data_IF_909920914181
#
_entry.id   IF_909920914181
#
_cell.length_a   1.000
_cell.length_b   1.000
_cell.length_c   1.000
_cell.angle_alpha   90.00
_cell.angle_beta   90.00
_cell.angle_gamma   90.00
#
_symmetry.space_group_name_H-M   'P 1'
#
loop_
_entity.id
_entity.type
_entity.pdbx_description
1 polymer ?
#
# COMPACT_ATOMS: atom_id res chain seq x y z
N UNK A 1 -63.81 21.09 -2.16
CA UNK A 1 -64.17 19.67 -1.88
C UNK A 1 -62.71 19.26 -1.65
N UNK A 2 -62.92 19.17 -0.16
CA UNK A 2 -63.10 18.46 0.68
C UNK A 2 -61.74 17.28 0.75
N UNK A 3 -61.22 16.51 1.64
CA UNK A 3 -61.12 16.92 3.19
C UNK A 3 -59.83 16.75 3.93
N UNK A 4 -59.18 17.08 4.59
CA UNK A 4 -58.22 16.54 5.41
C UNK A 4 -59.00 16.14 7.17
N UNK A 5 -58.19 15.44 6.81
CA UNK A 5 -58.19 14.67 8.34
C UNK A 5 -57.56 14.93 9.10
N UNK A 6 -57.09 15.10 9.97
CA UNK A 6 -56.83 15.11 11.79
C UNK A 6 -57.56 14.67 12.67
N UNK A 7 -56.79 13.48 13.63
CA UNK A 7 -57.56 13.21 14.38
C UNK A 7 -56.75 13.29 15.74
N UNK A 8 -56.75 14.33 17.01
CA UNK A 8 -56.10 14.29 17.74
C UNK A 8 -56.96 13.27 18.90
N UNK A 9 -56.51 13.06 19.43
CA UNK A 9 -56.92 12.28 20.83
C UNK A 9 -56.44 12.86 22.62
N UNK A 10 -56.87 12.70 23.00
CA UNK A 10 -57.11 13.97 24.57
C UNK A 10 -56.70 12.52 25.35
N UNK A 11 -56.25 13.30 26.46
CA UNK A 11 -55.15 12.53 27.44
C UNK A 11 -56.47 12.89 28.82
N UNK A 12 -56.45 11.68 29.61
CA UNK A 12 -57.29 11.34 30.71
C UNK A 12 -56.72 10.39 31.39
N UNK A 13 -55.91 11.36 32.61
CA UNK A 13 -55.35 11.14 33.85
C UNK A 13 -56.37 10.70 34.88
N UNK A 14 -56.27 9.48 35.62
CA UNK A 14 -56.83 8.57 36.93
C UNK A 14 -55.57 8.30 38.23
N UNK A 15 -55.96 9.25 39.33
CA UNK A 15 -55.18 9.21 40.60
C UNK A 15 -56.01 8.31 41.52
N UNK A 16 -55.27 7.78 42.30
CA UNK A 16 -55.79 6.76 44.04
C UNK A 16 -55.44 5.82 43.91
N UNK A 17 -55.02 5.22 45.21
CA UNK A 17 -54.52 5.58 46.16
C UNK A 17 -53.81 4.56 46.64
N UNK A 18 -52.27 4.85 47.56
CA UNK A 18 -51.94 4.29 48.72
C UNK A 18 -52.22 3.84 49.69
N UNK A 19 -52.04 2.18 50.26
CA UNK A 19 -52.25 1.61 51.65
C UNK A 19 -51.29 1.22 52.03
N UNK A 20 -51.14 1.99 53.18
CA UNK A 20 -49.60 1.57 53.88
C UNK A 20 -50.13 -0.02 54.62
N UNK A 21 -49.00 -0.65 54.97
CA UNK A 21 -49.41 -1.28 56.13
C UNK A 21 -47.92 -1.75 56.97
N UNK A 22 -47.78 -2.09 58.26
CA UNK A 22 -47.41 -1.32 59.49
C UNK A 22 -45.93 -2.55 59.52
N UNK A 23 -44.84 -1.83 60.03
CA UNK A 23 -43.71 -2.06 60.60
C UNK A 23 -43.65 -3.49 61.79
N UNK A 24 -43.19 -4.16 61.78
CA UNK A 24 -42.72 -5.54 62.73
C UNK A 24 -41.01 -4.95 63.35
N UNK A 25 -40.84 -4.90 64.85
CA UNK A 25 -39.42 -4.65 64.98
C UNK A 25 -39.26 -5.83 65.60
N UNK A 26 -37.81 -6.02 65.01
CA UNK A 26 -37.42 -7.34 65.60
C UNK A 26 -35.57 -6.77 65.68
N UNK A 27 -34.78 -6.65 66.94
CA UNK A 27 -33.48 -5.98 66.66
C UNK A 27 -32.46 -7.57 67.01
N UNK A 28 -31.83 -7.40 66.26
CA UNK A 28 -30.40 -8.22 67.01
C UNK A 28 -29.47 -8.38 65.37
N UNK A 29 -27.95 -8.33 65.42
CA UNK A 29 -27.15 -8.16 64.04
C UNK A 29 -26.66 -9.18 63.89
N UNK A 30 -26.45 -9.95 62.80
CA UNK A 30 -25.26 -10.12 62.20
C UNK A 30 -24.88 -9.91 60.64
N UNK A 31 -23.80 -9.16 60.70
CA UNK A 31 -23.54 -8.88 59.00
C UNK A 31 -22.91 -10.43 58.58
N UNK A 32 -23.10 -10.65 57.17
CA UNK A 32 -22.36 -10.92 56.04
C UNK A 32 -23.23 -11.61 54.95
N UNK A 33 -23.04 -10.69 53.78
CA UNK A 33 -23.21 -11.81 52.24
C UNK A 33 -24.46 -11.14 51.83
N UNK A 34 -24.30 -10.36 51.16
CA UNK A 34 -25.67 -9.73 50.21
C UNK A 34 -25.06 -10.42 49.00
N UNK A 35 -26.59 -11.09 48.48
CA UNK A 35 -26.80 -12.74 47.28
C UNK A 35 -27.00 -11.47 46.04
N UNK A 36 -26.21 -12.14 45.17
CA UNK A 36 -26.08 -11.89 43.99
C UNK A 36 -27.55 -11.80 42.85
N UNK A 37 -28.29 -11.00 43.45
CA UNK A 37 -29.54 -10.66 42.51
C UNK A 37 -30.76 -9.42 42.28
N UNK A 38 -30.08 -8.70 41.58
CA UNK A 38 -31.03 -8.01 40.90
C UNK A 38 -31.26 -8.42 39.82
N UNK A 39 -32.49 -8.85 39.93
CA UNK A 39 -33.09 -9.38 38.50
C UNK A 39 -33.52 -8.96 37.19
N UNK A 40 -33.21 -9.06 36.11
CA UNK A 40 -33.70 -8.76 35.19
C UNK A 40 -35.59 -8.22 34.95
N UNK A 41 -35.05 -6.75 35.09
CA UNK A 41 -36.50 -6.21 34.79
C UNK A 41 -35.78 -5.46 33.24
N UNK A 42 -35.80 -5.95 31.54
CA UNK A 42 -35.83 -5.57 30.77
C UNK A 42 -37.21 -5.79 29.89
N UNK A 43 -38.06 -4.39 30.40
CA UNK A 43 -39.06 -3.98 29.56
C UNK A 43 -39.23 -5.34 28.38
N UNK A 44 -40.17 -5.86 27.47
CA UNK A 44 -40.03 -6.24 26.20
C UNK A 44 -40.05 -5.19 25.27
N UNK A 45 -39.25 -4.61 24.03
CA UNK A 45 -39.29 -3.99 23.17
C UNK A 45 -39.91 -4.91 22.06
N UNK A 46 -41.62 -5.41 22.07
CA UNK A 46 -41.57 -5.77 20.75
C UNK A 46 -41.68 -5.59 19.35
N UNK A 47 -40.71 -6.12 19.07
CA UNK A 47 -40.06 -6.04 17.70
C UNK A 47 -41.36 -6.67 17.16
N UNK A 48 -42.01 -6.55 15.71
CA UNK A 48 -42.21 -7.15 15.07
C UNK A 48 -42.37 -8.92 14.95
N UNK A 49 -43.40 -9.94 15.44
CA UNK A 49 -43.01 -11.10 15.25
C UNK A 49 -42.08 -11.49 14.34
N UNK A 50 -41.29 -11.85 14.66
CA UNK A 50 -39.70 -12.74 13.75
C UNK A 50 -40.74 -13.49 13.01
N UNK A 51 -40.35 -13.55 11.56
CA UNK A 51 -41.12 -14.90 10.69
C UNK A 51 -40.93 -16.14 10.94
N UNK A 52 -39.47 -16.24 11.44
CA UNK A 52 -38.92 -18.00 11.96
C UNK A 52 -38.82 -17.60 13.16
N UNK A 53 -38.90 -16.59 13.99
CA UNK A 53 -38.17 -16.70 15.31
C UNK A 53 -37.07 -17.01 15.83
N UNK A 54 -35.80 -16.60 15.03
CA UNK A 54 -34.35 -17.15 15.19
C UNK A 54 -34.37 -15.22 15.55
N UNK A 55 -32.87 -15.52 16.47
CA UNK A 55 -31.89 -14.38 16.96
C UNK A 55 -32.94 -14.08 18.19
N UNK A 56 -32.54 -12.42 18.43
CA UNK A 56 -32.56 -11.24 18.92
C UNK A 56 -32.88 -9.91 18.38
N UNK A 57 -33.41 -8.73 19.29
CA UNK A 57 -32.70 -7.99 18.79
C UNK A 57 -31.46 -6.97 18.82
N UNK A 58 -31.12 -6.75 18.24
CA UNK A 58 -29.42 -5.90 18.04
C UNK A 58 -29.94 -5.05 19.43
N UNK A 59 -28.60 -5.03 20.38
CA UNK A 59 -28.73 -3.82 21.74
C UNK A 59 -28.32 -2.40 21.21
N UNK A 60 -28.58 -1.13 21.37
CA UNK A 60 -27.83 -0.29 21.08
C UNK A 60 -26.60 -0.23 21.15
N UNK A 61 -25.93 -0.60 21.73
CA UNK A 61 -24.74 -0.63 22.46
C UNK A 61 -23.65 -1.69 21.46
N UNK A 62 -24.32 -3.18 21.01
CA UNK A 62 -23.62 -3.91 19.92
C UNK A 62 -23.67 -3.29 18.71
N UNK A 63 -24.71 -2.69 18.67
CA UNK A 63 -24.52 -1.58 17.32
C UNK A 63 -24.07 -0.47 17.32
N UNK A 64 -23.76 0.10 18.14
CA UNK A 64 -22.35 1.59 18.37
C UNK A 64 -20.98 0.73 18.35
N UNK A 65 -20.73 -0.25 19.07
CA UNK A 65 -19.81 -0.99 18.78
C UNK A 65 -19.13 -1.98 17.65
N UNK A 66 -20.12 -2.29 16.52
CA UNK A 66 -19.83 -2.96 15.49
C UNK A 66 -20.21 -2.08 14.26
N UNK A 67 -21.02 -0.77 14.48
CA UNK A 67 -21.55 -0.11 13.36
C UNK A 67 -20.56 1.44 13.25
N UNK A 68 -19.48 0.86 12.60
CA UNK A 68 -18.58 2.46 12.81
C UNK A 68 -18.22 2.78 11.01
N UNK A 69 -19.15 2.83 10.41
CA UNK A 69 -18.76 2.75 9.24
C UNK A 69 -18.94 3.98 8.73
N UNK A 70 -18.24 4.97 7.84
CA UNK A 70 -18.28 6.36 7.64
C UNK A 70 -18.24 6.50 6.20
N UNK A 71 -19.84 6.90 6.30
CA UNK A 71 -20.19 7.22 4.56
C UNK A 71 -19.87 8.64 3.71
N UNK A 72 -19.34 8.36 2.58
CA UNK A 72 -19.19 9.52 1.99
C UNK A 72 -19.52 11.03 2.14
N UNK A 73 -20.96 10.93 2.79
CA UNK A 73 -21.97 12.34 2.92
C UNK A 73 -21.57 12.15 4.28
N UNK A 74 -21.03 11.70 5.25
CA UNK A 74 -20.48 12.52 6.52
C UNK A 74 -21.21 11.18 7.51
N UNK A 75 -22.40 10.69 6.98
CA UNK A 75 -22.97 9.45 8.15
C UNK A 75 -21.68 8.71 8.68
N UNK A 76 -22.36 8.54 10.00
CA UNK A 76 -21.66 7.87 10.92
C UNK A 76 -20.21 8.29 11.21
N UNK A 77 -20.25 9.89 11.30
CA UNK A 77 -18.74 10.37 11.70
C UNK A 77 -19.24 10.27 13.54
N UNK A 78 -17.86 9.73 14.05
CA UNK A 78 -18.21 10.45 15.69
C UNK A 78 -18.15 11.65 15.86
N UNK A 79 -18.16 12.40 16.81
CA UNK A 79 -17.92 13.62 17.81
C UNK A 79 -16.27 13.60 17.97
N UNK A 80 -15.66 14.33 17.04
CA UNK A 80 -14.29 14.70 17.37
C UNK A 80 -13.59 15.88 16.48
N UNK A 81 -12.47 15.61 16.83
CA UNK A 81 -11.38 16.45 15.78
C UNK A 81 -9.77 16.41 16.45
N UNK A 82 -9.45 16.91 15.29
CA UNK A 82 -7.79 16.55 15.57
C UNK A 82 -6.87 17.63 14.74
N UNK A 83 -5.75 18.05 14.68
CA UNK A 83 -4.96 18.98 13.67
C UNK A 83 -3.69 17.87 13.19
N UNK A 84 -3.53 18.20 11.86
CA UNK A 84 -2.41 17.97 11.05
C UNK A 84 -1.10 17.56 12.28
N UNK A 85 -0.94 18.80 12.92
CA UNK A 85 0.01 18.82 14.23
C UNK A 85 0.43 17.59 15.04
N UNK A 86 -1.21 17.25 15.60
CA UNK A 86 -0.92 16.12 16.53
C UNK A 86 -1.11 14.69 15.33
N UNK A 87 -1.65 14.61 14.37
CA UNK A 87 -1.38 14.09 13.39
C UNK A 87 -0.07 13.70 12.99
N UNK A 88 0.79 13.92 13.23
CA UNK A 88 2.02 13.67 12.66
C UNK A 88 2.85 13.19 14.00
N UNK A 89 3.10 13.40 15.24
CA UNK A 89 3.23 13.13 16.12
C UNK A 89 2.44 11.46 16.19
N UNK A 90 1.46 11.32 16.35
CA UNK A 90 0.83 9.55 16.55
C UNK A 90 1.31 9.23 15.59
N UNK A 91 1.32 9.52 13.71
CA UNK A 91 1.97 8.81 12.72
C UNK A 91 2.82 8.18 12.87
N UNK A 92 3.97 9.54 13.18
CA UNK A 92 5.66 9.05 13.69
C UNK A 92 5.75 7.72 14.52
N UNK A 93 4.42 7.61 15.15
CA UNK A 93 4.52 6.59 16.85
C UNK A 93 4.13 5.73 16.18
N UNK A 94 2.97 5.26 15.58
CA UNK A 94 2.36 4.39 15.08
C UNK A 94 2.37 4.14 13.48
N UNK A 95 2.55 4.65 13.09
CA UNK A 95 2.09 4.44 11.35
C UNK A 95 4.02 4.34 10.61
N UNK A 96 4.75 5.33 10.49
CA UNK A 96 5.85 5.63 9.96
C UNK A 96 6.66 4.37 9.95
N UNK A 97 6.60 3.62 10.67
CA UNK A 97 7.40 2.24 10.79
C UNK A 97 7.13 1.14 9.68
N UNK A 98 5.94 1.28 8.99
CA UNK A 98 5.71 0.43 7.72
C UNK A 98 5.42 1.62 6.20
N UNK A 99 4.63 2.99 6.82
CA UNK A 99 4.20 3.75 5.71
C UNK A 99 5.36 4.83 5.39
N UNK A 100 6.56 4.84 5.83
CA UNK A 100 7.43 6.61 6.02
C UNK A 100 7.16 7.38 6.57
N UNK A 101 8.29 7.70 6.91
CA UNK A 101 7.87 9.65 7.53
C UNK A 101 6.73 10.51 6.91
N UNK A 102 6.57 10.14 5.78
CA UNK A 102 6.01 11.17 4.40
C UNK A 102 4.86 10.67 4.15
N UNK A 103 4.58 9.32 4.00
CA UNK A 103 4.10 8.23 3.24
C UNK A 103 4.33 7.97 2.33
N UNK A 104 5.10 7.97 2.24
CA UNK A 104 5.84 6.99 0.71
C UNK A 104 6.08 6.06 0.89
N UNK A 105 5.80 5.05 1.98
CA UNK A 105 5.92 3.27 1.99
C UNK A 105 7.47 3.17 2.31
N UNK A 106 7.04 2.21 3.70
CA UNK A 106 9.37 1.45 3.26
C UNK A 106 8.81 0.31 2.91
N UNK A 107 10.16 -0.39 1.96
CA UNK A 107 10.28 -1.31 1.32
C UNK A 107 8.98 -1.43 0.61
N UNK A 108 7.95 -2.71 0.54
CA UNK A 108 6.69 -3.22 0.09
C UNK A 108 5.75 -3.00 0.96
N UNK A 109 5.26 -1.84 1.79
CA UNK A 109 4.15 -1.69 2.57
C UNK A 109 3.78 -0.82 1.58
N UNK A 110 2.27 -0.01 1.61
CA UNK A 110 2.08 1.06 0.92
C UNK A 110 2.30 2.20 0.94
N UNK A 111 2.19 3.25 -0.02
CA UNK A 111 2.88 4.49 -0.27
C UNK A 111 1.13 5.17 0.08
N UNK A 112 1.38 5.94 1.08
CA UNK A 112 -0.20 6.97 1.25
C UNK A 112 -0.59 7.65 0.64
N UNK A 113 0.97 8.52 0.09
CA UNK A 113 1.04 9.99 -0.45
C UNK A 113 2.14 9.65 -1.92
N UNK A 114 1.55 10.85 -2.65
CA UNK A 114 2.72 10.64 -4.19
C UNK A 114 1.87 10.44 -5.23
N UNK A 115 2.15 9.82 -6.36
CA UNK A 115 2.07 9.08 -7.52
C UNK A 115 0.89 10.18 -8.12
N UNK A 116 0.29 10.96 -7.99
CA UNK A 116 -0.18 12.44 -8.86
C UNK A 116 -0.42 12.58 -10.36
N UNK A 117 -0.73 12.31 -11.36
CA UNK A 117 -0.64 12.48 -12.46
C UNK A 117 -0.07 11.43 -13.12
N UNK A 118 -0.15 10.11 -11.97
CA UNK A 118 0.48 8.42 -12.70
C UNK A 118 -0.36 7.46 -13.03
N UNK A 119 -1.44 8.00 -12.62
CA UNK A 119 -2.86 7.03 -13.36
C UNK A 119 -2.86 6.27 -14.14
N UNK A 120 -1.98 7.51 -15.63
CA UNK A 120 -1.97 7.01 -16.82
C UNK A 120 -0.94 6.04 -17.36
N UNK A 121 0.02 6.09 -16.17
CA UNK A 121 1.64 5.48 -16.70
C UNK A 121 1.44 3.74 -16.88
N UNK A 122 2.26 3.11 -17.40
CA UNK A 122 2.80 1.79 -17.53
C UNK A 122 2.14 0.96 -16.17
N UNK A 123 3.24 1.87 -14.66
CA UNK A 123 3.24 1.60 -13.59
C UNK A 123 2.84 2.64 -12.95
N UNK A 124 1.27 2.85 -12.61
CA UNK A 124 0.48 3.94 -11.65
C UNK A 124 0.56 3.52 -10.20
N UNK A 125 1.34 4.84 -9.87
CA UNK A 125 1.21 5.19 -8.06
C UNK A 125 -0.17 5.18 -7.63
N UNK A 126 -0.84 4.58 -7.04
CA UNK A 126 -2.11 4.35 -7.05
C UNK A 126 -1.98 5.08 -5.17
N UNK A 127 -2.43 6.21 -4.75
CA UNK A 127 -2.44 6.59 -3.37
C UNK A 127 -3.38 6.88 -2.91
N UNK A 128 -3.74 7.85 -1.25
CA UNK A 128 -5.05 8.66 -0.98
C UNK A 128 -5.19 9.64 -2.24
N UNK A 129 -4.11 10.71 -1.99
CA UNK A 129 -4.30 11.94 -2.77
C UNK A 129 -3.95 11.29 -4.22
N UNK A 130 -3.92 10.96 -5.20
CA UNK A 130 -4.29 10.04 -6.55
C UNK A 130 -4.84 9.12 -6.99
N UNK A 131 -5.34 8.56 -6.21
CA UNK A 131 -6.60 7.87 -6.89
C UNK A 131 -7.75 7.60 -5.88
N UNK A 132 -7.94 7.65 -3.92
CA UNK A 132 -8.88 7.28 -4.12
C UNK A 132 -10.06 8.68 -3.58
N UNK A 133 -11.26 8.45 -4.04
CA UNK A 133 -12.71 8.90 -4.15
C UNK A 133 -13.09 9.71 -2.74
N UNK A 134 -13.04 9.37 -1.42
CA UNK A 134 -13.94 10.07 -0.36
C UNK A 134 -12.56 9.96 0.67
N UNK A 135 -12.77 11.38 1.27
CA UNK A 135 -11.97 11.13 2.41
C UNK A 135 -12.68 9.75 3.90
N UNK A 136 -13.55 10.02 4.00
CA UNK A 136 -14.57 9.18 4.30
C UNK A 136 -14.33 7.55 4.59
N UNK A 137 -13.40 7.26 3.27
CA UNK A 137 -12.64 5.51 3.46
C UNK A 137 -11.36 5.85 4.28
N UNK A 138 -10.31 6.92 4.19
CA UNK A 138 -9.74 6.97 5.25
C UNK A 138 -9.98 6.83 6.33
N UNK A 139 -11.14 8.00 6.90
CA UNK A 139 -11.20 7.69 8.53
C UNK A 139 -11.84 6.24 8.62
N UNK A 140 -12.83 5.66 7.89
CA UNK A 140 -13.53 4.57 8.47
C UNK A 140 -12.38 3.00 8.38
N UNK A 141 -11.27 3.31 7.53
CA UNK A 141 -10.39 2.53 7.90
C UNK A 141 -9.67 2.74 8.36
N UNK A 142 -8.72 3.49 8.56
CA UNK A 142 -7.61 3.68 9.56
C UNK A 142 -8.52 3.37 10.99
N UNK A 143 -9.73 4.06 11.27
CA UNK A 143 -10.35 3.52 12.49
C UNK A 143 -10.37 2.31 12.82
N UNK A 144 -10.90 1.33 11.51
CA UNK A 144 -11.19 -0.19 12.10
C UNK A 144 -10.17 -1.27 11.54
N UNK A 145 -9.05 -0.80 10.61
CA UNK A 145 -7.90 -1.79 10.76
C UNK A 145 -6.90 -1.41 10.63
N UNK A 146 -6.57 0.03 11.31
CA UNK A 146 -5.27 0.40 11.74
C UNK A 146 -5.02 0.73 13.22
N UNK A 147 -3.32 0.67 13.59
CA UNK A 147 -2.39 0.03 12.77
C UNK A 147 -2.42 -1.32 12.55
N UNK A 148 -1.69 -1.62 11.51
CA UNK A 148 -1.89 -2.97 11.50
C UNK A 148 -1.37 -4.13 12.42
N UNK A 149 -2.16 -4.90 12.86
CA UNK A 149 -1.45 -5.58 14.25
C UNK A 149 -2.16 -5.29 15.51
N UNK A 150 -3.01 -4.25 15.15
CA UNK A 150 -3.28 -3.36 16.74
C UNK A 150 -4.56 -2.76 16.08
N UNK A 151 -5.27 -3.00 15.26
CA UNK A 151 -6.63 -2.40 14.77
C UNK A 151 -7.96 -2.33 16.01
N UNK A 152 -8.47 -1.49 15.42
CA UNK A 152 -9.39 -0.31 16.84
C UNK A 152 -8.41 -0.14 17.87
N UNK A 153 -7.02 0.26 17.63
CA UNK A 153 -6.61 0.76 19.16
C UNK A 153 -6.54 2.58 18.74
N UNK A 154 -7.11 2.99 18.18
CA UNK A 154 -7.21 4.75 18.22
C UNK A 154 -8.17 4.92 18.34
N UNK A 155 -8.40 5.88 19.02
CA UNK A 155 -9.64 6.86 19.51
C UNK A 155 -9.97 8.11 18.10
N UNK A 156 -11.08 8.06 18.18
CA UNK A 156 -11.88 9.19 17.57
C UNK A 156 -10.85 10.77 17.09
N UNK A 157 -10.63 11.28 17.79
CA UNK A 157 -9.68 12.13 17.87
C UNK A 157 -8.49 12.00 17.15
N UNK A 158 -7.96 10.45 17.51
CA UNK A 158 -6.37 10.07 16.97
C UNK A 158 -6.82 10.39 15.63
N UNK A 159 -7.96 9.25 14.87
CA UNK A 159 -8.25 9.46 13.69
C UNK A 159 -8.57 10.43 12.90
N UNK A 160 -9.30 11.31 13.20
CA UNK A 160 -9.10 12.73 12.67
C UNK A 160 -7.96 13.34 12.38
N UNK A 161 -7.26 13.25 13.51
CA UNK A 161 -5.82 13.74 13.59
C UNK A 161 -5.18 13.28 12.03
N UNK A 162 -5.04 11.81 12.67
CA UNK A 162 -4.28 11.31 11.07
C UNK A 162 -4.73 11.74 10.25
N UNK A 163 -5.81 11.48 9.81
CA UNK A 163 -6.69 11.96 8.48
C UNK A 163 -6.32 13.55 7.97
N UNK A 164 -6.26 14.33 8.75
CA UNK A 164 -5.80 15.24 9.17
C UNK A 164 -4.55 15.51 8.40
N UNK A 165 -3.18 14.69 8.91
CA UNK A 165 -1.67 14.40 8.29
C UNK A 165 -2.02 13.65 7.08
N UNK A 166 -2.41 12.97 6.98
CA UNK A 166 -2.73 12.51 5.74
C UNK A 166 -3.01 13.40 4.22
N UNK A 167 -3.62 14.09 4.81
CA UNK A 167 -4.55 15.43 3.76
C UNK A 167 -3.19 16.41 3.71
N UNK A 168 -2.15 16.44 4.30
CA UNK A 168 -1.33 17.40 4.49
C UNK A 168 -0.06 16.88 3.60
N UNK A 169 0.38 15.38 4.33
CA UNK A 169 0.69 14.65 3.19
C UNK A 169 0.70 15.02 1.52
N UNK A 170 -0.28 15.07 1.51
CA UNK A 170 -0.98 15.01 -0.37
C UNK A 170 -1.06 16.31 -0.86
N UNK A 171 -0.87 17.32 0.02
CA UNK A 171 -0.82 18.21 0.08
C UNK A 171 -2.18 19.26 -0.40
N UNK A 172 -3.27 18.54 -0.01
CA UNK A 172 -4.97 18.78 0.00
C UNK A 172 -5.07 19.64 0.81
N UNK A 173 -4.58 20.05 1.82
CA UNK A 173 -4.31 20.69 3.23
C UNK A 173 -3.20 21.58 3.32
N UNK A 174 -2.95 22.87 2.99
CA UNK A 174 -1.17 23.07 3.28
C UNK A 174 -1.05 23.79 4.36
N UNK A 175 -2.05 24.05 5.62
CA UNK A 175 -1.79 24.54 6.97
C UNK A 175 -1.84 23.44 7.38
N UNK A 176 -0.27 23.46 8.67
CA UNK A 176 -0.12 22.65 9.28
C UNK A 176 -0.90 23.46 10.30
N UNK A 177 -1.45 24.36 10.92
CA UNK A 177 -2.56 24.18 11.76
C UNK A 177 -3.81 24.13 11.78
N UNK A 178 -4.27 23.09 10.32
CA UNK A 178 -5.61 22.97 9.79
C UNK A 178 -5.93 21.54 11.04
N UNK A 179 -7.24 21.85 11.57
CA UNK A 179 -7.82 21.41 12.32
C UNK A 179 -9.02 20.54 11.41
N UNK A 180 -9.01 19.07 11.55
CA UNK A 180 -10.31 18.11 10.54
C UNK A 180 -11.23 18.21 12.14
N UNK A 181 -12.06 17.95 11.81
CA UNK A 181 -13.57 17.99 12.89
C UNK A 181 -14.91 17.08 12.27
N UNK A 182 -15.63 17.09 12.64
CA UNK A 182 -16.89 16.54 12.27
C UNK A 182 -17.84 17.26 11.70
N UNK A 183 -17.68 18.49 12.01
CA UNK A 183 -18.21 20.15 10.89
C UNK A 183 -17.87 20.42 9.35
N UNK A 184 -16.48 19.86 9.57
CA UNK A 184 -16.04 20.12 8.15
C UNK A 184 -15.59 19.72 7.36
N UNK A 185 -15.43 17.81 7.62
CA UNK A 185 -15.07 16.42 7.17
C UNK A 185 -15.73 16.85 5.97
N UNK A 186 -17.18 17.14 5.70
CA UNK A 186 -17.44 17.17 4.32
C UNK A 186 -17.17 18.22 3.13
N UNK A 187 -16.43 19.17 3.68
CA UNK A 187 -16.12 20.02 3.07
C UNK A 187 -14.57 19.84 2.33
N UNK A 188 -13.97 18.45 2.24
CA UNK A 188 -12.85 18.24 1.73
C UNK A 188 -13.08 17.04 0.72
N UNK A 189 -12.21 17.67 -0.36
CA UNK A 189 -12.67 17.05 -1.53
C UNK A 189 -11.44 16.45 -2.10
N UNK A 190 -11.13 14.72 -2.14
CA UNK A 190 -10.17 14.16 -3.09
C UNK A 190 -10.07 14.44 -4.25
N UNK A 191 -8.89 14.50 -4.75
CA UNK A 191 -8.39 14.91 -6.26
C UNK A 191 -9.16 13.98 -7.41
N UNK A 192 -9.26 13.23 -7.02
CA UNK A 192 -9.93 11.86 -7.97
C UNK A 192 -11.44 11.14 -7.39
N UNK A 193 -12.53 12.55 -6.63
CA UNK A 193 -13.69 11.79 -6.61
C UNK A 193 -14.71 11.10 -7.72
N UNK A 194 -14.48 12.29 -8.36
CA UNK A 194 -15.60 11.81 -10.03
C UNK A 194 -14.79 10.87 -10.79
N UNK A 195 -13.65 10.29 -10.59
CA UNK A 195 -13.23 9.62 -12.01
C UNK A 195 -13.24 7.98 -11.73
N UNK A 196 -14.50 8.03 -10.56
CA UNK A 196 -15.18 6.37 -10.40
C UNK A 196 -16.12 6.12 -11.29
N UNK A 197 -16.27 5.05 -12.22
CA UNK A 197 -17.76 4.85 -12.38
C UNK A 197 -18.43 3.38 -11.91
N UNK A 198 -19.73 3.04 -12.46
CA UNK A 198 -20.01 1.88 -12.16
C UNK A 198 -19.61 0.99 -13.37
N UNK A 199 -19.14 -0.43 -12.62
CA UNK A 199 -19.55 -1.26 -14.37
C UNK A 199 -19.65 -1.48 -15.69
N UNK A 200 -19.28 -1.02 -16.22
CA UNK A 200 -19.94 -0.85 -17.30
C UNK A 200 -19.49 -2.18 -18.52
N UNK A 201 -19.23 -2.77 -18.16
CA UNK A 201 -18.49 -4.01 -19.29
C UNK A 201 -19.52 -5.01 -19.84
N UNK A 202 -20.97 -4.82 -19.53
CA UNK A 202 -22.08 -5.07 -20.08
C UNK A 202 -22.27 -4.37 -21.46
N UNK A 203 -22.02 -3.21 -21.63
CA UNK A 203 -22.04 -2.12 -22.66
C UNK A 203 -20.80 -2.30 -23.24
N UNK A 204 -19.65 -2.56 -22.62
CA UNK A 204 -18.50 -1.94 -23.49
C UNK A 204 -17.57 -3.45 -23.76
N UNK A 205 -17.76 -4.58 -23.06
CA UNK A 205 -17.39 -5.99 -23.25
C UNK A 205 -18.09 -6.87 -23.54
N UNK A 206 -19.26 -6.70 -23.11
CA UNK A 206 -20.03 -8.20 -23.60
C UNK A 206 -20.40 -8.29 -24.61
N UNK A 207 -20.86 -7.01 -25.37
CA UNK A 207 -21.24 -7.66 -27.31
C UNK A 207 -19.68 -7.75 -28.17
N UNK A 208 -19.07 -7.88 -27.28
CA UNK A 208 -17.75 -8.51 -28.15
C UNK A 208 -17.63 -9.86 -27.70
N UNK A 209 -17.46 -10.28 -26.81
CA UNK A 209 -17.70 -11.18 -26.31
C UNK A 209 -18.89 -12.28 -26.41
N UNK A 210 -19.86 -11.95 -26.47
CA UNK A 210 -21.40 -12.93 -26.79
C UNK A 210 -21.28 -13.23 -28.43
N UNK A 211 -20.22 -12.76 -29.80
CA UNK A 211 -20.01 -13.33 -30.77
C UNK A 211 -19.65 -14.56 -31.33
N UNK A 212 -20.24 -15.07 -32.11
CA UNK A 212 -19.99 -16.37 -32.09
C UNK A 212 -18.63 -16.36 -32.67
N UNK A 213 -17.64 -16.97 -31.98
CA UNK A 213 -16.18 -17.43 -31.40
C UNK A 213 -16.17 -18.41 -33.18
N UNK A 214 -14.88 -17.84 -33.64
CA UNK A 214 -14.23 -18.76 -34.79
C UNK A 214 -13.77 -20.03 -34.91
N UNK A 215 -14.24 -21.06 -35.54
CA UNK A 215 -14.21 -22.16 -35.35
C UNK A 215 -13.01 -22.93 -35.98
N UNK A 216 -12.49 -22.28 -37.13
CA UNK A 216 -11.70 -22.55 -38.37
C UNK A 216 -10.67 -22.00 -39.26
N UNK A 217 -9.38 -21.75 -39.03
CA UNK A 217 -8.50 -20.81 -39.39
C UNK A 217 -8.33 -19.51 -38.95
N UNK A 218 -8.31 -19.24 -37.83
CA UNK A 218 -8.83 -18.02 -36.70
C UNK A 218 -7.69 -17.23 -37.06
N UNK A 219 -6.47 -17.54 -36.71
CA UNK A 219 -4.63 -17.01 -37.03
C UNK A 219 -4.28 -17.31 -37.76
N UNK A 220 -3.60 -16.59 -38.64
CA UNK A 220 -2.38 -16.72 -39.36
C UNK A 220 -0.63 -17.31 -38.76
N UNK A 221 -1.22 -16.58 -37.79
CA UNK A 221 0.60 -17.50 -36.98
C UNK A 221 0.19 -17.59 -35.61
N UNK A 222 1.22 -18.26 -34.66
CA UNK A 222 0.90 -18.35 -33.21
C UNK A 222 2.01 -18.44 -32.45
N UNK A 223 3.18 -17.34 -33.05
CA UNK A 223 4.62 -17.04 -32.20
C UNK A 223 4.32 -17.12 -31.09
N UNK A 224 5.20 -17.37 -30.12
CA UNK A 224 5.37 -17.18 -28.62
C UNK A 224 5.66 -15.93 -28.42
N UNK A 225 4.87 -14.92 -27.75
CA UNK A 225 5.79 -13.77 -27.71
C UNK A 225 5.92 -13.69 -25.84
N UNK A 226 5.51 -14.51 -24.83
CA UNK A 226 5.94 -14.74 -23.36
C UNK A 226 6.28 -15.96 -23.52
N UNK A 227 6.88 -15.85 -22.34
CA UNK A 227 7.01 -17.26 -21.56
C UNK A 227 7.51 -17.02 -20.07
N UNK A 228 6.47 -17.79 -19.18
CA UNK A 228 6.35 -17.07 -17.52
C UNK A 228 7.94 -17.67 -17.18
N UNK A 229 8.69 -18.59 -17.44
CA UNK A 229 9.95 -19.28 -17.50
C UNK A 229 10.98 -18.50 -17.75
N UNK A 230 10.96 -17.02 -18.30
CA UNK A 230 12.00 -16.08 -18.33
C UNK A 230 11.88 -14.70 -17.23
N UNK A 231 10.56 -15.29 -16.37
CA UNK A 231 10.57 -14.13 -15.16
C UNK A 231 10.74 -15.15 -14.22
N UNK A 232 10.67 -16.11 -13.76
CA UNK A 232 11.39 -17.92 -12.73
C UNK A 232 10.59 -17.85 -11.61
N UNK A 233 9.97 -16.64 -11.53
CA UNK A 233 9.30 -16.45 -9.95
C UNK A 233 8.88 -17.49 -9.40
N UNK A 234 8.24 -18.39 -10.20
CA UNK A 234 7.40 -19.67 -9.20
C UNK A 234 8.03 -20.51 -8.46
N UNK A 235 8.01 -20.46 -7.21
CA UNK A 235 8.24 -21.28 -6.18
C UNK A 235 8.63 -23.25 -6.62
N UNK A 236 9.51 -23.31 -6.75
CA UNK A 236 9.99 -24.98 -6.58
C UNK A 236 9.97 -26.16 -6.00
N UNK A 237 9.98 -26.94 -5.96
CA UNK A 237 10.85 -27.96 -5.47
C UNK A 237 11.73 -28.00 -5.42
N UNK A 238 12.83 -28.90 -4.33
CA UNK A 238 14.04 -29.40 -4.42
C UNK A 238 14.58 -30.06 -5.70
N UNK A 239 13.96 -30.87 -6.29
CA UNK A 239 14.10 -31.60 -7.22
C UNK A 239 14.13 -30.69 -8.29
N UNK A 240 13.22 -30.42 -9.05
CA UNK A 240 13.20 -29.33 -10.26
C UNK A 240 14.47 -27.93 -10.02
N UNK A 241 14.28 -27.61 -8.97
CA UNK A 241 15.34 -26.01 -8.18
C UNK A 241 16.75 -27.19 -9.16
N UNK A 242 17.10 -28.14 -8.51
CA UNK A 242 18.59 -28.98 -8.86
C UNK A 242 18.48 -29.17 -10.41
N UNK A 243 17.85 -29.62 -10.57
CA UNK A 243 17.50 -29.96 -12.54
C UNK A 243 17.76 -28.75 -12.86
N UNK A 244 17.36 -27.60 -12.86
CA UNK A 244 17.19 -26.38 -13.08
C UNK A 244 18.83 -25.82 -13.12
N UNK A 245 19.46 -25.81 -11.69
CA UNK A 245 20.27 -25.01 -11.52
C UNK A 245 21.63 -26.12 -12.36
N UNK A 246 21.64 -27.89 -12.34
CA UNK A 246 22.79 -28.49 -12.64
C UNK A 246 22.22 -27.65 -14.83
N UNK A 247 20.89 -27.25 -15.46
CA UNK A 247 21.19 -27.40 -16.98
C UNK A 247 21.63 -25.74 -16.79
N UNK A 248 21.69 -24.99 -16.27
CA UNK A 248 22.09 -23.76 -16.01
C UNK A 248 23.86 -23.25 -15.93
N UNK A 249 24.39 -24.36 -15.23
CA UNK A 249 25.76 -25.05 -15.41
C UNK A 249 26.09 -25.32 -16.74
N UNK A 250 24.83 -25.93 -17.23
CA UNK A 250 25.92 -26.42 -18.59
C UNK A 250 25.62 -25.02 -19.53
N UNK A 251 24.49 -24.76 -19.21
CA UNK A 251 24.44 -23.11 -20.47
C UNK A 251 25.32 -21.95 -20.30
N UNK A 252 25.74 -22.28 -19.21
CA UNK A 252 27.02 -20.98 -19.05
C UNK A 252 28.51 -21.37 -19.14
N UNK A 253 28.76 -22.85 -18.53
CA UNK A 253 30.14 -23.15 -19.58
C UNK A 253 30.43 -22.99 -21.78
N UNK A 254 28.98 -23.14 -21.67
CA UNK A 254 28.77 -22.82 -23.53
C UNK A 254 29.12 -21.55 -23.77
N UNK A 255 28.42 -20.35 -22.97
CA UNK A 255 28.87 -19.07 -23.34
C UNK A 255 29.68 -18.48 -23.08
N UNK A 256 30.65 -18.86 -21.48
CA UNK A 256 31.90 -18.81 -21.60
C UNK A 256 33.30 -18.88 -22.73
N UNK A 257 33.04 -19.93 -23.69
CA UNK A 257 34.02 -20.21 -24.69
C UNK A 257 34.17 -18.78 -25.49
N UNK A 258 33.23 -17.95 -25.87
CA UNK A 258 32.56 -17.31 -26.82
C UNK A 258 33.28 -15.85 -26.72
N UNK A 259 34.09 -15.36 -25.35
CA UNK A 259 34.63 -13.95 -25.24
C UNK A 259 35.73 -13.43 -26.36
N UNK A 260 34.91 -12.85 -27.25
CA UNK A 260 35.93 -12.04 -28.31
C UNK A 260 35.93 -10.50 -27.69
N UNK A 261 37.22 -9.59 -28.11
CA UNK A 261 37.05 -8.46 -27.56
C UNK A 261 35.84 -7.24 -28.63
N UNK A 262 35.99 -6.38 -27.44
CA UNK A 262 34.30 -5.59 -27.43
C UNK A 262 35.23 -4.79 -29.17
N UNK A 263 33.72 -4.88 -29.60
CA UNK A 263 33.61 -3.71 -31.04
C UNK A 263 33.75 -2.35 -30.90
N UNK A 264 35.09 -2.19 -31.57
CA UNK A 264 35.37 -1.12 -31.44
C UNK A 264 34.38 0.31 -31.57
N UNK A 265 33.66 0.24 -32.89
CA UNK A 265 32.14 0.60 -32.57
C UNK A 265 31.31 0.79 -31.57
N UNK A 266 31.31 -0.31 -31.00
CA UNK A 266 30.62 -0.42 -29.91
C UNK A 266 31.24 0.58 -28.37
N UNK A 267 32.53 0.76 -28.66
CA UNK A 267 33.13 0.88 -27.63
C UNK A 267 33.01 2.89 -27.34
N UNK A 268 32.78 3.51 -29.08
CA UNK A 268 32.57 4.97 -28.87
C UNK A 268 31.93 5.19 -28.77
N UNK A 269 30.38 4.45 -28.83
CA UNK A 269 28.92 5.06 -28.39
C UNK A 269 28.69 4.87 -27.30
N UNK A 270 29.39 3.64 -26.45
CA UNK A 270 29.68 3.82 -24.62
C UNK A 270 29.93 4.79 -24.32
N UNK A 271 31.61 5.53 -24.52
CA UNK A 271 31.40 6.52 -24.29
C UNK A 271 31.02 7.58 -24.20
N UNK A 272 29.58 7.59 -25.21
CA UNK A 272 28.77 8.58 -25.49
C UNK A 272 27.85 8.38 -24.09
N UNK A 273 27.21 7.09 -23.81
CA UNK A 273 26.45 6.72 -22.71
C UNK A 273 27.24 7.09 -21.91
N UNK A 274 28.57 6.53 -21.38
CA UNK A 274 29.22 6.63 -19.80
C UNK A 274 29.23 8.30 -19.40
N UNK A 275 28.80 9.37 -20.24
CA UNK A 275 28.54 10.84 -20.23
C UNK A 275 27.39 10.50 -19.33
N UNK A 276 26.84 10.53 -19.16
CA UNK A 276 25.79 10.37 -17.89
C UNK A 276 26.14 9.48 -16.64
N UNK A 277 27.13 8.78 -16.61
CA UNK A 277 28.12 7.92 -15.34
C UNK A 277 29.04 8.83 -15.13
N UNK A 278 29.45 9.47 -15.73
CA UNK A 278 30.62 10.46 -15.38
C UNK A 278 30.20 11.75 -14.07
N UNK A 279 29.21 12.33 -14.04
CA UNK A 279 28.58 13.13 -13.13
C UNK A 279 28.98 11.96 -11.56
N UNK A 280 28.64 10.45 -11.44
CA UNK A 280 29.27 10.29 -9.85
C UNK A 280 30.57 9.15 -9.79
N UNK A 281 30.63 8.64 -11.23
CA UNK A 281 31.61 7.60 -11.40
C UNK A 281 33.19 8.30 -12.11
N UNK A 282 33.99 7.36 -12.10
CA UNK A 282 35.10 7.60 -13.02
C UNK A 282 35.86 5.99 -13.22
N UNK A 283 36.16 6.33 -14.17
CA UNK A 283 37.18 5.20 -15.31
C UNK A 283 38.45 5.61 -15.88
N UNK A 284 39.46 5.09 -15.81
CA UNK A 284 40.54 5.35 -16.42
C UNK A 284 41.64 5.07 -15.58
N UNK A 285 43.06 5.46 -15.96
CA UNK A 285 44.18 5.76 -15.50
C UNK A 285 43.88 6.91 -13.59
N UNK A 286 44.13 6.66 -12.44
CA UNK A 286 43.82 6.80 -11.72
C UNK A 286 42.61 7.61 -11.23
N UNK A 287 41.67 6.53 -11.39
CA UNK A 287 40.36 6.93 -11.29
C UNK A 287 40.13 6.68 -9.89
N UNK A 288 39.35 7.56 -9.33
CA UNK A 288 38.73 7.80 -7.62
C UNK A 288 37.50 7.42 -7.25
N UNK A 289 36.85 7.53 -6.03
CA UNK A 289 35.49 6.99 -5.75
C UNK A 289 35.32 8.29 -4.90
N UNK A 290 33.73 8.75 -5.70
CA UNK A 290 33.15 10.49 -6.03
C UNK A 290 31.72 9.91 -5.27
N UNK A 291 30.58 10.43 -5.57
CA UNK A 291 29.38 10.03 -5.53
C UNK A 291 29.05 8.60 -5.50
N UNK A 292 29.55 7.96 -6.51
CA UNK A 292 29.87 6.56 -6.75
C UNK A 292 31.08 5.81 -6.39
N UNK A 293 31.63 4.41 -6.72
CA UNK A 293 32.74 3.70 -6.72
C UNK A 293 33.31 4.04 -8.13
N UNK A 294 34.53 4.12 -8.22
CA UNK A 294 35.65 3.82 -9.48
C UNK A 294 34.92 2.50 -10.36
N UNK A 295 34.84 2.89 -11.77
CA UNK A 295 34.53 1.61 -12.80
C UNK A 295 35.38 0.56 -13.20
N UNK A 296 36.74 1.13 -13.07
CA UNK A 296 37.73 0.44 -13.81
C UNK A 296 37.64 -1.44 -12.83
N UNK A 297 37.43 -2.31 -13.86
CA UNK A 297 37.60 -3.86 -13.66
C UNK A 297 36.25 -4.11 -13.20
N UNK A 298 35.03 -3.64 -13.72
CA UNK A 298 33.35 -3.47 -12.83
C UNK A 298 33.39 -4.99 -13.78
N UNK A 299 33.22 -5.65 -14.90
CA UNK A 299 33.02 -6.32 -15.62
C UNK A 299 33.91 -7.44 -14.99
N UNK A 300 32.86 -8.61 -14.23
CA UNK A 300 33.61 -9.73 -13.94
C UNK A 300 34.00 -9.61 -12.19
N UNK A 301 33.81 -8.11 -11.39
CA UNK A 301 34.37 -8.02 -10.49
C UNK A 301 33.21 -8.06 -9.52
N UNK A 302 33.70 -8.68 -8.12
CA UNK A 302 32.47 -8.85 -7.28
C UNK A 302 31.75 -7.40 -6.56
N UNK A 303 30.40 -7.37 -6.15
CA UNK A 303 29.66 -6.85 -5.76
C UNK A 303 30.70 -5.88 -3.85
N UNK A 304 30.64 -4.54 -4.44
CA UNK A 304 31.04 -3.58 -3.20
C UNK A 304 32.30 -4.12 -3.32
N UNK A 305 33.07 -4.51 -4.13
CA UNK A 305 34.72 -5.10 -3.45
C UNK A 305 35.49 -4.00 -3.64
N UNK A 306 34.74 -2.58 -3.71
CA UNK A 306 36.14 -1.30 -4.14
C UNK A 306 36.51 -1.03 -3.12
N UNK A 307 37.34 -0.65 -2.51
CA UNK A 307 38.39 -0.49 -1.60
C UNK A 307 37.83 1.15 -0.86
N UNK A 308 37.69 1.24 0.31
CA UNK A 308 37.57 2.85 0.51
C UNK A 308 35.59 3.69 0.26
N UNK A 309 34.94 2.89 -0.53
CA UNK A 309 34.14 3.21 -0.90
C UNK A 309 32.67 2.61 0.21
N UNK A 310 31.44 3.51 0.99
CA UNK A 310 30.93 3.30 1.45
C UNK A 310 29.51 3.07 1.06
N UNK A 311 29.48 1.16 0.65
CA UNK A 311 28.13 0.34 0.33
C UNK A 311 26.93 0.69 1.20
N UNK A 312 26.13 0.32 0.16
CA UNK A 312 24.54 0.27 0.70
C UNK A 312 24.27 -1.23 1.62
N UNK A 313 23.98 -1.14 2.83
CA UNK A 313 23.35 -2.64 3.31
C UNK A 313 22.94 -3.55 2.44
N UNK A 314 22.25 -3.17 1.19
CA UNK A 314 21.67 -3.91 0.05
C UNK A 314 23.12 -4.46 -0.53
N UNK A 315 23.77 -3.74 -1.33
CA UNK A 315 25.16 -4.24 -2.00
C UNK A 315 26.09 -4.59 -0.96
N UNK A 316 25.88 -4.41 0.54
CA UNK A 316 26.79 -5.50 1.75
C UNK A 316 26.18 -7.25 1.64
N UNK A 317 24.63 -6.96 1.36
CA UNK A 317 24.20 -8.40 1.64
C UNK A 317 24.41 -9.26 0.38
N UNK A 318 24.20 -8.33 -0.84
CA UNK A 318 24.37 -9.06 -1.89
C UNK A 318 25.68 -9.71 -2.21
N UNK A 319 27.10 -8.99 -1.39
CA UNK A 319 28.85 -9.66 -1.58
C UNK A 319 28.62 -10.19 -0.60
N UNK A 320 27.75 -10.92 0.60
CA UNK A 320 27.94 -11.74 1.16
C UNK A 320 27.11 -13.21 0.54
N UNK A 321 26.33 -12.86 -0.70
CA UNK A 321 25.54 -14.04 -1.45
C UNK A 321 26.63 -14.32 -2.38
N UNK A 322 27.54 -13.58 -2.84
CA UNK A 322 28.88 -14.03 -3.58
C UNK A 322 28.52 -13.44 -5.07
N UNK A 323 27.85 -12.16 -5.00
CA UNK A 323 27.32 -11.71 -6.70
C UNK A 323 28.45 -10.99 -7.31
N UNK A 324 28.43 -11.00 -8.25
CA UNK A 324 29.50 -10.88 -9.18
C UNK A 324 29.05 -9.68 -10.32
N UNK A 325 29.03 -9.26 -10.81
CA UNK A 325 28.74 -8.44 -11.95
C UNK A 325 29.39 -9.04 -13.09
N UNK A 326 28.70 -9.85 -13.75
CA UNK A 326 28.25 -10.14 -15.33
C UNK A 326 27.68 -8.86 -15.98
N UNK A 327 28.07 -9.14 -17.49
CA UNK A 327 27.43 -8.39 -18.26
C UNK A 327 26.42 -8.33 -18.19
N UNK A 328 25.56 -9.72 -18.29
CA UNK A 328 23.98 -9.34 -18.02
C UNK A 328 23.33 -8.77 -16.40
N UNK A 329 24.23 -8.85 -15.51
CA UNK A 329 23.85 -8.83 -14.21
C UNK A 329 23.87 -7.44 -14.33
N UNK A 330 25.00 -6.74 -14.82
CA UNK A 330 25.04 -5.48 -14.89
C UNK A 330 24.25 -5.03 -16.14
N UNK A 331 24.11 -5.38 -16.68
CA UNK A 331 22.89 -4.78 -17.58
C UNK A 331 21.63 -4.32 -16.88
N UNK A 332 21.33 -5.45 -16.03
CA UNK A 332 20.00 -5.81 -15.52
C UNK A 332 19.99 -4.71 -14.54
N UNK A 333 21.36 -4.64 -13.90
CA UNK A 333 20.90 -3.25 -12.74
C UNK A 333 21.17 -1.35 -13.85
N UNK A 334 21.55 -1.62 -14.85
CA UNK A 334 21.92 -0.44 -14.90
C UNK A 334 20.61 0.21 -15.64
N UNK A 335 19.91 -0.95 -16.29
CA UNK A 335 18.22 -0.79 -16.79
C UNK A 335 17.36 -0.11 -15.62
N UNK A 336 17.23 -0.57 -14.23
CA UNK A 336 16.55 -0.44 -12.96
C UNK A 336 17.53 -0.37 -12.10
N UNK A 337 18.46 0.27 -11.53
CA UNK A 337 19.03 0.02 -10.27
C UNK A 337 18.27 -0.22 -8.84
N UNK A 338 16.99 0.54 -9.14
CA UNK A 338 16.02 0.51 -7.68
C UNK A 338 15.68 -0.55 -7.60
N UNK A 339 14.72 -0.94 -8.88
CA UNK A 339 14.25 -1.96 -8.94
C UNK A 339 15.15 -3.61 -8.98
N UNK A 340 16.35 -3.61 -9.44
CA UNK A 340 17.05 -4.73 -9.65
C UNK A 340 17.70 -4.96 -8.05
N UNK A 341 18.17 -3.66 -7.71
CA UNK A 341 18.64 -3.94 -6.21
C UNK A 341 17.77 -3.08 -4.99
N UNK A 342 17.07 -3.89 -4.42
CA UNK A 342 16.23 -2.97 -3.53
C UNK A 342 16.75 -2.51 -2.53
N UNK A 343 16.86 -0.68 -2.04
CA UNK A 343 17.71 0.04 -1.22
C UNK A 343 19.08 0.07 -1.41
N UNK A 344 19.55 0.03 -2.81
CA UNK A 344 20.91 0.65 -3.27
C UNK A 344 20.68 2.23 -3.51
N UNK A 345 22.01 2.56 -3.01
CA UNK A 345 21.98 3.80 -3.00
C UNK A 345 22.18 4.83 -4.55
N UNK A 346 22.28 4.14 -5.65
CA UNK A 346 22.41 4.76 -7.10
C UNK A 346 21.10 5.20 -7.28
N UNK A 347 20.97 6.53 -6.79
CA UNK A 347 19.61 7.67 -8.06
C UNK A 347 19.78 7.70 -9.02
N UNK A 348 19.55 6.54 -10.05
CA UNK A 348 19.60 6.93 -11.01
C UNK A 348 18.41 6.13 -12.02
N UNK A 349 17.74 7.05 -12.87
CA UNK A 349 16.52 6.13 -13.64
C UNK A 349 16.46 5.14 -13.97
N UNK A 350 17.57 4.83 -14.51
CA UNK A 350 17.97 3.73 -15.13
C UNK A 350 18.09 4.22 -17.13
N UNK A 351 19.14 2.72 -17.57
CA UNK A 351 18.84 3.23 -18.90
C UNK A 351 18.40 2.21 -19.52
N UNK A 352 17.11 2.63 -20.55
CA UNK A 352 16.18 2.09 -21.30
C UNK A 352 16.14 1.59 -22.22
N UNK A 353 17.48 2.14 -23.21
CA UNK A 353 17.59 1.36 -24.32
C UNK A 353 18.69 0.16 -24.70
N UNK A 354 18.34 -0.90 -25.13
CA UNK A 354 18.96 -1.89 -24.82
C UNK A 354 20.47 -1.91 -25.86
N UNK A 355 20.42 -1.15 -26.65
CA UNK A 355 21.94 -0.49 -27.87
C UNK A 355 22.85 0.23 -26.99
N UNK A 356 22.00 0.98 -26.05
CA UNK A 356 22.95 1.85 -25.01
C UNK A 356 24.01 0.78 -23.48
N UNK A 357 22.55 -0.11 -23.32
CA UNK A 357 23.15 -0.81 -22.51
C UNK A 357 24.54 -1.89 -22.73
N UNK A 358 24.30 -2.31 -24.37
CA UNK A 358 25.45 -3.04 -24.60
C UNK A 358 26.80 -2.44 -24.51
N UNK A 359 26.34 -1.15 -25.35
CA UNK A 359 27.65 0.23 -25.84
C UNK A 359 28.14 0.42 -24.35
N UNK A 360 27.58 0.91 -23.10
CA UNK A 360 28.37 1.39 -22.25
C UNK A 360 29.06 0.05 -21.48
N UNK A 361 28.88 -1.17 -21.69
CA UNK A 361 28.97 -2.52 -20.98
C UNK A 361 30.82 -2.56 -21.23
N UNK A 362 30.33 -2.51 -23.13
CA UNK A 362 31.75 -3.03 -24.11
C UNK A 362 32.37 -1.74 -23.60
N UNK A 363 32.13 -0.46 -23.47
CA UNK A 363 33.47 0.56 -23.36
C UNK A 363 33.83 0.47 -21.67
N UNK A 364 32.77 0.02 -20.57
CA UNK A 364 33.76 -0.39 -19.58
C UNK A 364 34.81 -1.34 -19.46
N UNK A 365 34.18 -2.27 -20.69
CA UNK A 365 35.10 -3.24 -20.43
C UNK A 365 36.45 -3.10 -21.13
N UNK A 366 36.64 -2.17 -21.38
CA UNK A 366 38.30 -1.18 -21.66
C UNK A 366 38.88 -0.94 -21.05
N UNK A 367 38.25 -0.90 -19.48
CA UNK A 367 38.92 -0.49 -18.15
C UNK A 367 39.37 -1.60 -17.75
N UNK A 368 40.29 -2.21 -17.69
CA UNK A 368 41.58 -2.75 -16.30
C UNK A 368 41.41 -2.52 -15.03
N UNK A 369 41.16 -3.44 -13.57
CA UNK A 369 41.80 -2.63 -12.72
C UNK A 369 42.63 -1.88 -12.54
#
# INVERSE_FOLDING_TARGET
MSKFLRIGVTVGAMTLAAASFHAITGDSPRQAQAPFAAAFAAEQAEGEARKFGLGRPALPEELAAWDIDVRPDGEGLPEGSGTVAEGEEIYLQKCASCHGDFGEGIGRWPALSGGGGTLSSEDPVKTVGSYWPFLSTVYDYVHRAMPFGNAQSLSDDEVYALTAYILYLNFIVEDYDFELSKDNFTEITLPNEGQFFVDDREEVEFEEFKREPCMKNCKESVEITMRARVLDVTPEDEAARKEREAASEETQVAAAEGASEPDPALVEEGEKVFRQCKACHQVGEGAENRVGPHLNGVVGRDIAAVDGFRYSPAFQSKAEEGFTWTEETLAAYLKDPRGYIEGNRMAYPGLKDEDDLKAVIAYLKTFEE
#
